data_IF_451551006114
#
_entry.id   IF_451551006114
#
_cell.length_a   1.000
_cell.length_b   1.000
_cell.length_c   1.000
_cell.angle_alpha   90.00
_cell.angle_beta   90.00
_cell.angle_gamma   90.00
#
_symmetry.space_group_name_H-M   'P 1'
#
loop_
_entity.id
_entity.type
_entity.pdbx_description
1 polymer ?
#
# COMPACT_ATOMS: atom_id res chain seq x y z
N UNK A 1 -5.29 -9.74 11.88
CA UNK A 1 -5.47 -9.15 10.41
C UNK A 1 -6.05 -7.83 10.51
N UNK A 2 -5.81 -7.17 9.61
CA UNK A 2 -6.56 -5.83 8.86
C UNK A 2 -6.78 -5.80 7.90
N UNK A 3 -7.70 -5.17 7.36
CA UNK A 3 -7.59 -5.10 5.67
C UNK A 3 -8.22 -3.37 5.60
N UNK A 4 -7.78 -2.22 4.55
CA UNK A 4 -8.21 -1.26 4.71
C UNK A 4 -8.55 -1.30 3.13
N UNK A 5 -9.60 -0.41 2.36
CA UNK A 5 -10.20 -0.13 1.45
C UNK A 5 -10.25 1.20 1.23
N UNK A 6 -9.98 1.06 -0.52
CA UNK A 6 -10.99 2.62 -0.98
C UNK A 6 -11.47 2.26 -2.08
N UNK A 7 -12.67 2.00 -2.26
CA UNK A 7 -13.41 2.48 -3.72
C UNK A 7 -13.49 3.35 -4.39
N UNK A 8 -13.23 5.09 -3.84
CA UNK A 8 -12.80 6.53 -4.54
C UNK A 8 -11.83 6.31 -5.18
N UNK A 9 -11.84 6.97 -6.19
CA UNK A 9 -10.76 6.90 -7.42
C UNK A 9 -9.92 8.16 -6.19
N UNK A 10 -8.46 7.99 -6.27
CA UNK A 10 -7.44 9.10 -5.79
C UNK A 10 -6.71 9.05 -7.10
N UNK A 11 -5.42 10.37 -7.41
CA UNK A 11 -4.47 10.79 -7.49
C UNK A 11 -2.97 11.32 -7.23
N UNK A 12 -2.44 9.48 -7.79
CA UNK A 12 -1.18 9.94 -6.71
C UNK A 12 -0.65 10.89 -6.84
N UNK A 13 0.08 10.94 -5.50
CA UNK A 13 1.54 12.71 -5.49
C UNK A 13 2.27 11.58 -5.36
N UNK A 14 3.69 11.70 -5.75
CA UNK A 14 4.80 11.16 -5.74
C UNK A 14 5.60 11.37 -3.92
N UNK A 15 5.63 10.49 -3.51
CA UNK A 15 5.96 10.53 -2.23
C UNK A 15 5.19 10.76 -1.04
N UNK A 16 4.03 10.72 -1.29
CA UNK A 16 2.81 11.27 -0.76
C UNK A 16 1.63 9.83 -0.26
N UNK A 17 1.61 9.10 0.34
CA UNK A 17 0.94 7.97 0.80
C UNK A 17 -0.66 7.78 0.10
N UNK A 18 -0.94 6.84 -0.64
CA UNK A 18 -2.53 6.61 -0.94
C UNK A 18 -3.42 6.61 0.19
N UNK A 19 -4.55 7.33 0.63
CA UNK A 19 -5.49 6.91 1.17
C UNK A 19 -6.39 5.20 1.55
N UNK A 20 -6.85 5.47 2.62
CA UNK A 20 -7.87 3.86 2.71
C UNK A 20 -8.93 5.07 3.40
N UNK A 21 -9.99 4.59 2.26
CA UNK A 21 -11.23 5.28 2.73
C UNK A 21 -11.80 4.53 3.87
N UNK A 22 -12.18 3.36 4.10
CA UNK A 22 -12.75 2.51 4.70
C UNK A 22 -11.82 1.37 5.59
N UNK A 23 -11.98 0.91 6.76
CA UNK A 23 -11.21 -0.29 7.44
C UNK A 23 -12.58 -1.28 7.12
N UNK A 24 -11.97 -2.41 6.33
CA UNK A 24 -12.99 -3.41 5.75
C UNK A 24 -13.23 -4.61 6.84
N UNK A 25 -11.92 -4.49 7.58
CA UNK A 25 -11.39 -5.68 8.67
C UNK A 25 -10.81 -5.56 9.36
N UNK A 26 -11.00 -5.74 10.75
CA UNK A 26 -9.99 -5.51 11.93
C UNK A 26 -10.56 -6.45 13.16
N UNK A 27 -9.50 -7.24 13.02
CA UNK A 27 -8.90 -8.81 14.21
C UNK A 27 -8.17 -8.77 14.89
N UNK A 28 -7.98 -9.05 15.82
CA UNK A 28 -7.00 -9.14 16.57
C UNK A 28 -5.70 -8.27 17.52
N UNK A 29 -6.27 -7.06 17.54
CA UNK A 29 -5.91 -5.66 18.10
C UNK A 29 -4.58 -5.51 17.52
N UNK A 30 -3.68 -5.85 16.68
CA UNK A 30 -1.86 -6.07 16.70
C UNK A 30 -2.13 -4.30 16.39
N UNK A 31 -3.18 -4.29 15.17
CA UNK A 31 -3.05 -3.03 14.41
C UNK A 31 -4.58 -2.33 14.18
N UNK A 32 -4.24 -1.43 13.97
CA UNK A 32 -4.91 -0.08 13.78
C UNK A 32 -5.58 0.46 12.36
N UNK A 33 -6.74 0.87 11.84
CA UNK A 33 -6.91 1.80 10.70
C UNK A 33 -7.39 3.23 11.11
N UNK A 34 -7.23 4.24 10.91
CA UNK A 34 -8.46 5.47 11.07
C UNK A 34 -9.18 5.31 9.43
N UNK A 35 -10.48 5.56 9.37
CA UNK A 35 -11.16 5.44 7.97
C UNK A 35 -10.37 7.13 7.35
N UNK A 36 -9.95 6.79 6.05
CA UNK A 36 -9.58 8.20 5.23
C UNK A 36 -7.93 8.20 5.64
N UNK A 37 -7.52 7.71 6.42
CA UNK A 37 -5.66 7.76 6.83
C UNK A 37 -5.23 6.60 5.58
N UNK A 38 -3.93 7.31 5.34
CA UNK A 38 -3.06 6.25 4.99
C UNK A 38 -2.44 5.10 5.71
N UNK A 39 -2.54 5.54 6.93
CA UNK A 39 -1.90 5.06 8.46
C UNK A 39 -2.27 3.33 8.56
N UNK A 40 -1.62 2.15 8.38
CA UNK A 40 -1.82 1.27 9.00
C UNK A 40 -0.75 0.95 10.13
N UNK A 41 -1.46 1.32 11.33
CA UNK A 41 -0.36 1.56 12.87
C UNK A 41 0.23 -0.32 13.69
N UNK A 42 0.62 -0.35 13.46
CA UNK A 42 1.03 -1.42 14.36
C UNK A 42 1.55 -1.39 15.72
N UNK A 43 1.06 -2.13 16.29
CA UNK A 43 1.02 -1.79 18.15
C UNK A 43 1.51 -2.86 18.79
N UNK A 44 1.76 -4.27 18.01
CA UNK A 44 2.35 -5.15 18.49
C UNK A 44 3.80 -5.68 17.70
N UNK A 45 4.90 -5.93 18.09
CA UNK A 45 6.16 -6.61 17.48
C UNK A 45 5.78 -7.85 16.84
N UNK A 46 6.14 -8.25 15.48
CA UNK A 46 6.33 -9.48 15.45
C UNK A 46 6.47 -9.81 13.36
N UNK A 47 6.00 -11.31 13.29
CA UNK A 47 5.91 -11.21 11.71
C UNK A 47 5.21 -10.99 11.00
N UNK A 48 4.80 -9.66 9.67
CA UNK A 48 3.76 -9.77 9.18
C UNK A 48 4.03 -10.03 7.54
N UNK A 49 2.33 -9.97 7.25
CA UNK A 49 2.62 -9.95 5.69
C UNK A 49 1.70 -9.23 5.12
N UNK A 50 2.09 -8.12 4.30
CA UNK A 50 1.16 -7.23 3.37
C UNK A 50 1.09 -7.49 2.11
N UNK A 51 -0.58 -7.46 1.77
CA UNK A 51 -0.88 -7.69 0.19
C UNK A 51 -1.64 -6.50 -0.25
N UNK A 52 -0.73 -5.98 -1.31
CA UNK A 52 -1.48 -4.14 -1.46
C UNK A 52 -1.95 -4.88 -3.36
N UNK A 53 -3.04 -3.98 -3.50
CA UNK A 53 -4.00 -4.40 -4.60
C UNK A 53 -4.47 -2.72 -5.17
N UNK A 54 -4.11 -2.19 -6.19
CA UNK A 54 -5.03 -1.50 -6.98
C UNK A 54 -5.10 -1.48 -8.38
N UNK A 55 -6.37 -0.75 -8.70
CA UNK A 55 -6.36 -0.91 -10.77
C UNK A 55 -6.08 0.65 -10.66
N UNK A 56 -4.50 0.77 -11.41
CA UNK A 56 -4.04 2.27 -11.63
C UNK A 56 -4.36 2.56 -13.20
N UNK A 57 -4.29 3.91 -13.79
CA UNK A 57 -4.36 4.18 -15.43
C UNK A 57 -3.45 5.33 -15.55
N UNK A 58 -3.44 5.52 -16.65
CA UNK A 58 -3.20 7.24 -17.25
C UNK A 58 -4.20 7.82 -17.43
N UNK A 59 -3.96 9.18 -17.61
CA UNK A 59 -4.83 10.07 -17.90
C UNK A 59 -4.94 10.30 -19.58
N UNK A 60 -6.03 10.64 -19.70
CA UNK A 60 -6.58 10.88 -21.29
C UNK A 60 -5.18 11.46 -21.70
N UNK A 61 -4.01 11.81 -22.88
CA UNK A 61 -3.37 12.42 -23.31
C UNK A 61 -1.66 12.82 -22.21
N UNK A 62 -1.95 11.20 -21.82
CA UNK A 62 -0.88 11.91 -20.38
C UNK A 62 0.66 11.45 -22.12
N UNK A 63 2.14 12.00 -21.84
CA UNK A 63 3.01 10.83 -22.32
C UNK A 63 3.38 9.70 -22.17
N UNK A 64 3.83 9.35 -23.25
CA UNK A 64 3.53 7.60 -23.35
C UNK A 64 4.87 7.16 -23.71
N UNK A 65 6.16 6.38 -22.73
CA UNK A 65 5.44 5.56 -22.04
C UNK A 65 6.21 6.31 -20.91
N UNK A 66 5.00 5.93 -20.19
CA UNK A 66 4.96 6.54 -18.44
C UNK A 66 4.77 5.52 -17.49
N UNK A 67 5.40 5.24 -16.39
CA UNK A 67 5.73 4.28 -15.30
C UNK A 67 5.42 4.78 -14.15
N UNK A 68 4.45 3.52 -13.47
CA UNK A 68 4.40 4.41 -11.79
C UNK A 68 4.94 2.85 -11.57
N UNK A 69 5.62 3.28 -9.95
CA UNK A 69 6.00 2.34 -9.15
C UNK A 69 5.19 2.88 -7.58
N UNK A 70 4.82 1.65 -6.91
CA UNK A 70 4.38 1.67 -5.66
C UNK A 70 4.86 1.03 -4.82
N UNK A 71 5.61 1.58 -3.59
CA UNK A 71 6.47 1.02 -2.77
C UNK A 71 5.89 1.07 -1.33
N UNK A 72 5.73 -0.18 -0.67
CA UNK A 72 5.13 -0.46 0.69
C UNK A 72 6.54 0.20 1.84
N UNK A 73 6.07 1.05 2.80
CA UNK A 73 6.88 2.04 3.66
C UNK A 73 6.77 1.69 5.00
N UNK A 74 7.53 1.06 5.96
CA UNK A 74 7.40 0.75 7.19
C UNK A 74 8.50 2.16 7.92
N UNK A 75 7.61 3.29 8.45
CA UNK A 75 8.23 3.87 9.44
C UNK A 75 8.80 4.93 8.24
N UNK A 76 8.16 4.89 7.05
CA UNK A 76 8.88 6.17 5.96
C UNK A 76 10.11 5.19 5.30
N UNK A 77 10.93 4.26 5.98
CA UNK A 77 11.65 3.71 4.59
C UNK A 77 10.98 2.06 3.92
N UNK A 78 11.48 2.29 2.58
CA UNK A 78 10.70 1.39 1.97
C UNK A 78 11.08 -0.22 2.47
N UNK A 79 10.16 -0.94 2.03
CA UNK A 79 10.41 -2.51 2.60
C UNK A 79 11.26 -3.14 1.03
N UNK A 80 12.19 -4.06 1.13
CA UNK A 80 12.73 -4.56 -0.10
C UNK A 80 11.63 -5.84 -0.41
N UNK A 81 12.03 -5.66 -1.50
CA UNK A 81 10.49 -6.54 -1.80
C UNK A 81 8.99 -6.18 -2.04
N UNK A 82 9.10 -5.30 -1.96
CA UNK A 82 7.15 -4.43 -1.71
C UNK A 82 7.06 -3.73 -2.08
N UNK A 83 7.23 -3.42 -3.95
CA UNK A 83 7.38 -2.84 -4.58
C UNK A 83 6.80 -3.32 -6.17
N UNK A 84 5.96 -2.70 -6.71
CA UNK A 84 5.08 -3.01 -8.30
C UNK A 84 5.37 -2.02 -8.88
N UNK A 85 5.66 -2.12 -9.97
CA UNK A 85 5.68 -1.43 -11.45
C UNK A 85 5.56 -1.54 -12.28
N UNK A 86 4.70 -0.37 -12.94
CA UNK A 86 3.83 -1.04 -14.96
C UNK A 86 4.47 0.07 -15.16
N UNK A 87 4.58 -0.27 -16.63
CA UNK A 87 4.85 0.45 -17.65
C UNK A 87 3.61 0.67 -18.75
N UNK A 88 3.45 1.99 -18.93
CA UNK A 88 1.91 2.06 -19.85
C UNK A 88 2.53 2.59 -20.90
N UNK A 89 1.75 2.15 -22.07
CA UNK A 89 2.06 2.15 -23.35
C UNK A 89 1.20 2.45 -24.08
N UNK A 90 0.15 2.60 -23.46
CA UNK A 90 -1.10 3.27 -24.20
C UNK A 90 -1.75 4.30 -23.36
N UNK A 91 -2.41 5.38 -23.92
CA UNK A 91 -3.02 6.52 -22.83
C UNK A 91 -4.65 6.19 -22.50
N UNK A 92 -5.19 6.24 -21.65
CA UNK A 92 -5.57 5.81 -20.80
C UNK A 92 -6.42 4.00 -20.79
N UNK A 93 -4.81 4.01 -20.52
CA UNK A 93 -4.15 2.13 -20.34
C UNK A 93 -4.87 1.68 -18.63
N UNK A 94 -5.62 1.19 -18.30
CA UNK A 94 -5.95 0.94 -17.12
C UNK A 94 -4.99 -1.00 -16.61
N UNK A 95 -4.37 -0.67 -15.49
CA UNK A 95 -3.13 -1.92 -15.34
C UNK A 95 -3.58 -2.62 -13.52
N UNK A 96 -3.85 -3.13 -13.45
CA UNK A 96 -3.55 -3.42 -11.58
C UNK A 96 -2.18 -3.76 -11.56
N UNK A 97 -1.72 -3.20 -10.12
CA UNK A 97 -0.94 -3.18 -9.68
C UNK A 97 -1.20 -4.03 -8.18
N UNK A 98 -0.08 -4.60 -7.62
CA UNK A 98 -0.18 -5.61 -6.95
C UNK A 98 1.40 -6.06 -6.33
N UNK A 99 1.55 -6.64 -4.90
CA UNK A 99 2.89 -6.95 -4.43
C UNK A 99 1.74 -7.94 -3.13
N UNK A 100 2.34 -8.81 -2.39
CA UNK A 100 2.47 -9.40 -1.17
C UNK A 100 4.00 -9.22 -1.12
N UNK A 101 4.40 -9.04 0.67
CA UNK A 101 5.67 -8.81 1.34
C UNK A 101 5.26 -9.72 2.84
N UNK A 102 6.49 -10.51 3.01
CA UNK A 102 6.43 -10.51 4.88
C UNK A 102 7.40 -9.79 5.13
N UNK A 103 7.31 -9.39 6.47
CA UNK A 103 8.06 -7.99 7.11
C UNK A 103 8.41 -8.57 8.64
N UNK A 104 9.16 -8.16 9.00
CA UNK A 104 9.44 -7.61 10.60
C UNK A 104 9.36 -6.80 11.27
N UNK A 105 8.56 -6.70 12.56
CA UNK A 105 8.67 -5.37 12.87
C UNK A 105 9.12 -5.57 14.06
N UNK A 106 9.95 -4.96 14.64
CA UNK A 106 11.10 -5.12 15.76
C UNK A 106 10.35 -4.25 17.27
N UNK A 107 9.84 -3.06 17.04
CA UNK A 107 9.64 -2.04 17.72
C UNK A 107 8.20 -1.23 17.40
N UNK A 108 7.59 -0.84 18.18
CA UNK A 108 6.01 -0.36 18.23
C UNK A 108 5.85 0.32 18.93
N UNK A 109 4.82 1.66 18.39
CA UNK A 109 3.87 1.44 17.32
C UNK A 109 4.84 1.85 16.07
N UNK A 110 4.51 1.21 15.19
CA UNK A 110 5.18 0.86 13.67
C UNK A 110 4.16 1.56 12.92
N UNK A 111 4.60 2.26 11.44
CA UNK A 111 3.68 2.94 10.55
C UNK A 111 4.05 2.50 9.63
N UNK A 112 2.65 1.57 9.15
CA UNK A 112 2.50 1.03 7.22
C UNK A 112 2.31 1.67 6.37
N UNK A 113 2.91 1.92 5.19
CA UNK A 113 2.28 2.80 4.14
C UNK A 113 2.19 2.81 2.78
N UNK A 114 1.61 3.08 1.88
CA UNK A 114 1.56 2.37 0.48
C UNK A 114 2.03 3.87 -0.34
N UNK A 115 3.24 3.88 -0.69
CA UNK A 115 3.85 5.26 -1.54
C UNK A 115 3.72 5.27 -3.05
N UNK A 116 3.24 5.82 -3.61
CA UNK A 116 3.66 5.64 -4.72
C UNK A 116 5.29 6.74 -5.89
N UNK A 117 5.80 6.11 -6.20
CA UNK A 117 6.83 6.78 -6.56
C UNK A 117 5.94 7.98 -7.72
N UNK A 118 5.37 7.68 -8.36
CA UNK A 118 5.19 8.67 -9.86
C UNK A 118 4.12 9.64 -9.22
N UNK A 119 3.53 11.26 -10.06
CA UNK A 119 2.48 12.06 -9.68
C UNK A 119 1.74 11.90 -11.16
N UNK A 120 0.23 11.81 -10.61
CA UNK A 120 -0.83 11.94 -11.81
C UNK A 120 -1.40 11.16 -12.48
N UNK A 121 -1.05 9.40 -11.34
CA UNK A 121 -1.75 8.53 -11.77
C UNK A 121 -3.00 8.29 -11.05
N UNK A 122 -4.03 8.38 -11.92
CA UNK A 122 -5.50 7.25 -11.08
C UNK A 122 -5.55 5.97 -10.06
N UNK A 123 -5.89 6.32 -8.90
CA UNK A 123 -6.09 4.53 -8.45
C UNK A 123 -7.12 4.32 -7.95
N UNK A 124 -7.89 3.42 -8.40
CA UNK A 124 -9.38 3.19 -8.19
C UNK A 124 -9.21 1.67 -7.65
N UNK A 125 -10.25 1.20 -6.93
CA UNK A 125 -10.15 -0.06 -6.03
C UNK A 125 -9.05 -0.45 -5.20
N UNK A 126 -8.97 0.29 -4.61
CA UNK A 126 -6.97 0.10 -3.88
C UNK A 126 -7.90 -0.65 -2.51
N UNK A 127 -6.65 -2.03 -1.96
CA UNK A 127 -7.00 -2.50 -0.58
C UNK A 127 -5.28 -2.35 0.25
N UNK A 128 -5.59 -2.68 1.35
CA UNK A 128 -4.18 -3.06 1.83
C UNK A 128 -4.21 -3.64 3.16
N UNK A 129 -4.04 -5.15 2.89
CA UNK A 129 -4.21 -6.40 3.90
C UNK A 129 -3.00 -6.66 4.56
N UNK A 130 -3.18 -6.45 5.82
CA UNK A 130 -2.03 -7.20 6.26
C UNK A 130 -2.64 -8.02 7.85
N UNK A 131 -1.63 -9.29 7.22
CA UNK A 131 -1.55 -10.12 8.73
C UNK A 131 -0.48 -10.20 9.34
N UNK A 132 -0.71 -10.66 10.70
CA UNK A 132 0.07 -10.72 12.01
C UNK A 132 0.18 -12.31 11.49
N UNK A 133 1.59 -13.21 11.52
CA UNK A 133 1.88 -14.13 11.50
C UNK A 133 2.66 -15.15 12.36
N UNK A 134 2.97 -14.03 13.04
CA UNK A 134 3.53 -14.56 14.53
C UNK A 134 4.16 -13.65 15.17
N UNK A 135 5.26 -14.39 16.02
CA UNK A 135 6.17 -13.56 17.19
C UNK A 135 7.71 -13.66 16.15
N UNK A 136 8.01 -12.61 16.62
CA UNK A 136 9.86 -12.70 15.71
C UNK A 136 10.29 -14.00 16.80
N UNK A 137 10.80 -14.84 16.23
CA UNK A 137 11.80 -15.79 17.00
C UNK A 137 13.12 -15.26 17.60
N UNK A 138 13.04 -15.65 18.78
CA UNK A 138 14.18 -15.23 19.55
C UNK A 138 15.10 -16.83 19.15
N UNK A 139 16.50 -16.01 18.71
CA UNK A 139 17.56 -16.50 18.79
C UNK A 139 17.87 -17.25 19.62
#
# INVERSE_FOLDING_TARGET
MLAATDDTSQTSTAGTPINFATTALAVGGSMSHAPGSPDIVITQPGIYQASFHSTVSTQAGESIPASLTVNLALNGATLPGAAATHTFTTSAEASTLSFTVPFQVSTTPSTLTAVPVDTGFPFDESSLTVVRLGDVPTA
#
